data_IF_620806764517
#
_entry.id   IF_620806764517
#
_cell.length_a   1.000
_cell.length_b   1.000
_cell.length_c   1.000
_cell.angle_alpha   90.00
_cell.angle_beta   90.00
_cell.angle_gamma   90.00
#
_symmetry.space_group_name_H-M   'P 1'
#
loop_
_entity.id
_entity.type
_entity.pdbx_description
1 polymer ?
2 non-polymer ?
3 non-polymer ?
4 non-polymer ?
5 water ?
#
# COMPACT_ATOMS: atom_id res chain seq x y z
N UNK A 2 2.19 -22.52 6.43
CA UNK A 2 2.59 -21.08 6.48
C UNK A 2 1.38 -20.17 6.40
N UNK A 3 1.34 -19.17 7.28
CA UNK A 3 0.31 -18.13 7.28
C UNK A 3 1.03 -16.83 7.57
N UNK A 4 1.19 -15.98 6.55
CA UNK A 4 2.04 -14.78 6.67
C UNK A 4 1.49 -13.77 7.68
N UNK A 5 2.36 -13.33 8.59
CA UNK A 5 2.02 -12.32 9.59
C UNK A 5 2.13 -10.93 8.94
N UNK A 6 1.01 -10.22 8.88
CA UNK A 6 0.92 -8.89 8.26
C UNK A 6 0.86 -7.79 9.32
N UNK A 7 1.71 -6.78 9.17
CA UNK A 7 1.67 -5.59 10.03
C UNK A 7 1.56 -4.35 9.17
N UNK A 8 0.73 -3.41 9.61
CA UNK A 8 0.54 -2.13 8.94
C UNK A 8 0.97 -1.05 9.91
N UNK A 9 1.94 -0.23 9.49
CA UNK A 9 2.58 0.75 10.36
C UNK A 9 2.34 2.16 9.81
N UNK A 10 1.66 2.98 10.59
CA UNK A 10 1.48 4.39 10.25
C UNK A 10 2.59 5.21 10.90
N UNK A 11 3.20 6.10 10.12
CA UNK A 11 4.34 6.90 10.61
C UNK A 11 4.03 8.38 10.40
N UNK A 12 3.84 9.12 11.48
CA UNK A 12 3.48 10.54 11.39
C UNK A 12 1.99 10.75 11.22
N UNK A 13 1.58 12.01 11.02
CA UNK A 13 0.17 12.35 11.01
C UNK A 13 -0.66 11.71 9.91
N UNK A 14 -0.24 11.89 8.65
CA UNK A 14 -0.97 11.32 7.51
C UNK A 14 -1.01 9.80 7.55
N UNK A 15 0.12 9.18 7.92
CA UNK A 15 0.21 7.73 8.00
C UNK A 15 -0.75 7.19 9.05
N UNK A 16 -0.77 7.85 10.21
CA UNK A 16 -1.69 7.44 11.25
C UNK A 16 -3.13 7.74 10.93
N UNK A 17 -3.41 8.79 10.15
CA UNK A 17 -4.76 9.03 9.66
C UNK A 17 -5.23 7.84 8.83
N UNK A 18 -4.36 7.32 7.96
CA UNK A 18 -4.71 6.16 7.14
C UNK A 18 -4.95 4.90 8.00
N UNK A 19 -4.07 4.65 8.97
CA UNK A 19 -4.20 3.50 9.88
C UNK A 19 -5.49 3.59 10.68
N UNK A 20 -5.83 4.78 11.15
CA UNK A 20 -7.03 4.95 11.96
C UNK A 20 -8.29 4.56 11.17
N UNK A 21 -8.31 4.89 9.88
CA UNK A 21 -9.48 4.56 9.07
C UNK A 21 -9.55 3.02 8.84
N UNK A 22 -8.39 2.36 8.71
CA UNK A 22 -8.34 0.89 8.63
C UNK A 22 -8.79 0.21 9.92
N UNK A 23 -8.36 0.75 11.06
CA UNK A 23 -8.80 0.26 12.38
C UNK A 23 -10.33 0.42 12.51
N UNK A 24 -10.86 1.54 12.02
CA UNK A 24 -12.29 1.82 12.06
C UNK A 24 -13.08 0.77 11.26
N UNK A 25 -12.61 0.44 10.05
CA UNK A 25 -13.25 -0.60 9.24
C UNK A 25 -13.16 -1.98 9.89
N UNK A 26 -12.01 -2.29 10.48
CA UNK A 26 -11.74 -3.60 11.04
C UNK A 26 -11.11 -4.46 9.97
N UNK A 27 -9.90 -4.94 10.26
CA UNK A 27 -9.15 -5.82 9.38
C UNK A 27 -8.63 -7.00 10.20
N UNK A 28 -9.27 -8.15 10.03
CA UNK A 28 -8.93 -9.36 10.79
C UNK A 28 -7.56 -9.90 10.34
N UNK A 29 -6.82 -10.42 11.31
CA UNK A 29 -5.47 -10.97 11.08
C UNK A 29 -4.51 -9.94 10.48
N UNK A 30 -4.59 -8.70 10.94
CA UNK A 30 -3.58 -7.68 10.64
C UNK A 30 -3.26 -6.93 11.93
N UNK A 31 -1.97 -6.75 12.22
CA UNK A 31 -1.52 -5.97 13.37
C UNK A 31 -1.29 -4.52 12.94
N UNK A 32 -1.89 -3.58 13.65
CA UNK A 32 -1.68 -2.17 13.38
C UNK A 32 -0.72 -1.55 14.40
N UNK A 33 0.23 -0.78 13.89
CA UNK A 33 1.23 -0.10 14.71
C UNK A 33 1.19 1.38 14.36
N UNK A 34 1.06 2.22 15.40
CA UNK A 34 1.04 3.67 15.25
C UNK A 34 2.35 4.23 15.77
N UNK A 35 3.07 4.96 14.91
CA UNK A 35 4.34 5.58 15.28
C UNK A 35 4.24 7.08 15.08
N UNK A 36 4.55 7.86 16.13
CA UNK A 36 4.58 9.31 16.00
C UNK A 36 5.50 9.90 17.04
N UNK A 37 6.02 11.10 16.74
CA UNK A 37 6.69 11.95 17.71
C UNK A 37 5.66 12.62 18.63
N UNK A 38 4.52 13.01 18.05
CA UNK A 38 3.49 13.75 18.76
C UNK A 38 2.69 12.82 19.68
N UNK A 39 2.92 12.97 20.99
CA UNK A 39 2.25 12.16 22.00
C UNK A 39 0.76 12.39 22.11
N UNK A 40 0.33 13.64 21.92
CA UNK A 40 -1.09 13.98 21.96
C UNK A 40 -1.85 13.24 20.85
N UNK A 41 -1.31 13.28 19.65
CA UNK A 41 -1.90 12.57 18.51
C UNK A 41 -1.93 11.07 18.77
N UNK A 42 -0.83 10.55 19.28
CA UNK A 42 -0.70 9.12 19.50
C UNK A 42 -1.66 8.60 20.59
N UNK A 43 -1.90 9.41 21.62
CA UNK A 43 -2.85 9.07 22.68
C UNK A 43 -4.26 8.82 22.14
N UNK A 44 -4.62 9.55 21.09
CA UNK A 44 -5.94 9.40 20.45
C UNK A 44 -6.09 8.18 19.55
N UNK A 45 -4.97 7.62 19.08
CA UNK A 45 -5.00 6.40 18.27
C UNK A 45 -5.62 5.24 19.04
N UNK A 46 -6.33 4.38 18.34
CA UNK A 46 -6.86 3.14 18.89
C UNK A 46 -6.03 1.94 18.47
N UNK A 47 -4.87 2.17 17.85
CA UNK A 47 -3.96 1.06 17.52
C UNK A 47 -3.53 0.34 18.79
N UNK A 48 -3.47 -0.99 18.73
CA UNK A 48 -3.08 -1.80 19.88
C UNK A 48 -1.58 -1.81 20.15
N UNK A 49 -0.80 -1.28 19.20
CA UNK A 49 0.64 -1.09 19.36
C UNK A 49 0.98 0.35 19.00
N UNK A 50 1.46 1.11 19.98
CA UNK A 50 1.79 2.52 19.81
C UNK A 50 3.22 2.76 20.24
N UNK A 51 3.98 3.48 19.40
CA UNK A 51 5.37 3.79 19.70
C UNK A 51 5.54 5.30 19.59
N UNK A 52 5.75 5.95 20.73
CA UNK A 52 6.08 7.36 20.73
C UNK A 52 7.59 7.41 20.56
N UNK A 53 8.03 8.02 19.46
CA UNK A 53 9.45 8.08 19.12
C UNK A 53 10.02 9.46 19.43
N UNK A 54 11.28 9.48 19.86
CA UNK A 54 11.97 10.74 20.05
C UNK A 54 11.55 11.62 21.21
N UNK A 55 11.07 11.03 22.30
CA UNK A 55 10.62 11.85 23.44
C UNK A 55 11.72 12.77 23.97
N UNK A 56 12.95 12.28 24.08
CA UNK A 56 14.06 13.13 24.56
C UNK A 56 14.36 14.29 23.60
N UNK A 57 14.12 14.07 22.31
CA UNK A 57 14.41 15.06 21.28
C UNK A 57 13.30 16.10 21.18
N UNK A 58 12.04 15.67 21.14
CA UNK A 58 10.90 16.57 20.86
C UNK A 58 10.05 16.95 22.07
N UNK A 59 10.32 16.34 23.22
CA UNK A 59 9.51 16.52 24.44
C UNK A 59 8.02 16.12 24.25
N UNK A 60 7.76 15.20 23.32
CA UNK A 60 6.40 14.75 23.05
C UNK A 60 5.62 15.56 22.03
N UNK A 61 6.25 16.58 21.47
CA UNK A 61 5.68 17.31 20.35
C UNK A 61 6.03 16.60 19.05
N UNK A 62 5.39 17.03 17.98
CA UNK A 62 5.75 16.62 16.65
C UNK A 62 7.12 17.12 16.23
N UNK A 63 7.48 16.83 14.99
CA UNK A 63 8.79 17.15 14.46
C UNK A 63 8.86 18.56 13.86
N UNK A 64 7.76 19.32 13.89
CA UNK A 64 7.76 20.68 13.35
C UNK A 64 8.13 20.76 11.88
N UNK A 65 7.74 19.72 11.14
CA UNK A 65 8.01 19.61 9.71
C UNK A 65 9.49 19.45 9.34
N UNK A 66 10.32 19.07 10.32
CA UNK A 66 11.75 18.92 10.12
C UNK A 66 12.11 17.43 9.99
N UNK A 67 12.46 16.96 8.78
CA UNK A 67 12.78 15.54 8.60
C UNK A 67 13.97 15.04 9.42
N UNK A 68 14.91 15.93 9.73
CA UNK A 68 16.05 15.53 10.57
C UNK A 68 15.56 15.09 11.96
N UNK A 69 14.56 15.80 12.48
CA UNK A 69 14.01 15.47 13.79
C UNK A 69 13.26 14.13 13.71
N UNK A 70 12.50 13.90 12.64
CA UNK A 70 11.88 12.60 12.45
C UNK A 70 12.87 11.44 12.40
N UNK A 71 13.95 11.64 11.65
CA UNK A 71 15.00 10.63 11.51
C UNK A 71 15.68 10.34 12.85
N UNK A 72 16.12 11.39 13.54
CA UNK A 72 16.80 11.22 14.82
C UNK A 72 15.86 10.67 15.89
N UNK A 73 14.57 11.00 15.80
CA UNK A 73 13.58 10.43 16.72
C UNK A 73 13.46 8.91 16.54
N UNK A 74 13.36 8.45 15.29
CA UNK A 74 13.29 7.03 14.99
C UNK A 74 14.55 6.30 15.46
N UNK A 75 15.71 6.95 15.28
CA UNK A 75 16.97 6.35 15.71
C UNK A 75 17.03 6.26 17.24
N UNK A 76 16.57 7.30 17.95
CA UNK A 76 16.47 7.26 19.43
C UNK A 76 15.66 6.05 19.92
N UNK A 77 14.58 5.74 19.19
CA UNK A 77 13.62 4.70 19.58
C UNK A 77 13.74 3.42 18.75
N UNK A 78 14.90 3.20 18.13
CA UNK A 78 15.16 2.04 17.27
C UNK A 78 14.77 0.70 17.90
N UNK A 79 15.11 0.50 19.17
CA UNK A 79 14.84 -0.79 19.83
C UNK A 79 13.35 -1.06 20.00
N UNK A 80 12.57 -0.01 20.27
CA UNK A 80 11.13 -0.14 20.46
C UNK A 80 10.45 -0.46 19.12
N UNK A 81 10.97 0.11 18.04
CA UNK A 81 10.47 -0.18 16.70
C UNK A 81 10.75 -1.64 16.34
N UNK A 82 11.99 -2.09 16.59
CA UNK A 82 12.36 -3.49 16.38
C UNK A 82 11.40 -4.42 17.11
N UNK A 83 11.16 -4.15 18.39
CA UNK A 83 10.28 -4.99 19.22
C UNK A 83 8.87 -5.09 18.64
N UNK A 84 8.34 -3.98 18.14
CA UNK A 84 6.97 -3.97 17.60
C UNK A 84 6.83 -4.76 16.29
N UNK A 85 7.90 -4.78 15.49
CA UNK A 85 7.88 -5.44 14.17
C UNK A 85 8.14 -6.96 14.28
N UNK A 86 8.69 -7.41 15.41
CA UNK A 86 9.03 -8.83 15.61
C UNK A 86 7.95 -9.76 15.11
N UNK A 87 8.34 -10.74 14.29
CA UNK A 87 7.45 -11.74 13.76
C UNK A 87 6.83 -11.41 12.42
N UNK A 88 6.99 -10.17 11.94
CA UNK A 88 6.36 -9.78 10.69
C UNK A 88 6.93 -10.53 9.49
N UNK A 89 6.03 -11.01 8.63
CA UNK A 89 6.42 -11.51 7.30
C UNK A 89 6.23 -10.48 6.21
N UNK A 90 5.26 -9.59 6.39
CA UNK A 90 5.05 -8.49 5.47
C UNK A 90 4.67 -7.26 6.26
N UNK A 91 5.32 -6.15 5.95
CA UNK A 91 5.11 -4.88 6.64
C UNK A 91 4.74 -3.83 5.60
N UNK A 92 3.60 -3.16 5.83
CA UNK A 92 3.22 -1.97 5.06
C UNK A 92 3.57 -0.76 5.91
N UNK A 93 4.36 0.14 5.35
CA UNK A 93 4.70 1.40 6.03
C UNK A 93 3.98 2.51 5.29
N UNK A 94 3.05 3.19 5.95
CA UNK A 94 2.27 4.25 5.33
C UNK A 94 2.57 5.59 6.01
N UNK A 95 2.77 6.61 5.19
CA UNK A 95 3.25 7.90 5.66
C UNK A 95 3.00 8.98 4.61
N UNK A 96 2.75 10.20 5.05
CA UNK A 96 2.68 11.34 4.16
C UNK A 96 4.04 11.98 4.04
N UNK A 97 4.62 12.00 2.85
CA UNK A 97 5.95 12.62 2.68
C UNK A 97 5.83 14.13 2.64
N UNK A 98 6.85 14.81 3.15
CA UNK A 98 6.93 16.26 3.12
C UNK A 98 6.90 16.93 4.47
N UNK A 99 6.40 16.23 5.49
CA UNK A 99 6.46 16.69 6.87
C UNK A 99 7.78 16.31 7.50
N UNK A 100 7.79 16.22 8.82
CA UNK A 100 9.01 15.87 9.54
C UNK A 100 9.07 14.43 10.00
N UNK A 101 8.02 13.98 10.65
CA UNK A 101 8.01 12.65 11.23
C UNK A 101 7.99 11.56 10.16
N UNK A 102 7.03 11.64 9.25
CA UNK A 102 6.98 10.68 8.17
C UNK A 102 8.22 10.69 7.30
N UNK A 103 8.56 11.86 6.79
CA UNK A 103 9.71 11.99 5.89
C UNK A 103 10.98 11.41 6.49
N UNK A 104 11.24 11.73 7.75
CA UNK A 104 12.47 11.31 8.43
C UNK A 104 12.42 9.91 9.02
N UNK A 105 11.32 9.58 9.68
CA UNK A 105 11.21 8.31 10.39
C UNK A 105 10.78 7.13 9.53
N UNK A 106 9.94 7.35 8.53
CA UNK A 106 9.42 6.22 7.75
C UNK A 106 10.53 5.40 7.07
N UNK A 107 11.57 6.04 6.52
CA UNK A 107 12.66 5.22 5.95
C UNK A 107 13.44 4.41 6.99
N UNK A 108 13.56 4.92 8.21
CA UNK A 108 14.23 4.21 9.31
C UNK A 108 13.41 2.96 9.69
N UNK A 109 12.11 3.16 9.84
CA UNK A 109 11.17 2.07 10.12
C UNK A 109 11.20 1.03 9.01
N UNK A 110 11.18 1.48 7.76
CA UNK A 110 11.22 0.55 6.64
C UNK A 110 12.50 -0.29 6.62
N UNK A 111 13.65 0.35 6.86
CA UNK A 111 14.92 -0.38 6.86
C UNK A 111 14.97 -1.42 7.98
N UNK A 112 14.44 -1.08 9.15
CA UNK A 112 14.35 -2.04 10.24
C UNK A 112 13.53 -3.25 9.83
N UNK A 113 12.37 -3.03 9.23
CA UNK A 113 11.52 -4.14 8.76
C UNK A 113 12.23 -4.98 7.71
N UNK A 114 12.90 -4.34 6.77
CA UNK A 114 13.61 -5.01 5.68
C UNK A 114 14.72 -5.91 6.25
N UNK A 115 15.46 -5.37 7.20
CA UNK A 115 16.59 -6.12 7.79
C UNK A 115 16.18 -7.22 8.77
N UNK A 116 14.90 -7.27 9.16
CA UNK A 116 14.29 -8.37 9.91
C UNK A 116 13.73 -9.45 8.95
N UNK A 117 13.86 -9.22 7.64
CA UNK A 117 13.42 -10.17 6.62
C UNK A 117 12.00 -10.01 6.10
N UNK A 118 11.26 -9.02 6.58
CA UNK A 118 9.88 -8.83 6.12
C UNK A 118 9.87 -8.27 4.72
N UNK A 119 8.89 -8.71 3.93
CA UNK A 119 8.61 -8.04 2.66
C UNK A 119 8.03 -6.67 3.01
N UNK A 120 8.76 -5.63 2.60
CA UNK A 120 8.50 -4.28 3.11
C UNK A 120 7.96 -3.39 1.99
N UNK A 121 6.70 -2.99 2.14
CA UNK A 121 6.00 -2.18 1.14
C UNK A 121 5.70 -0.81 1.73
N UNK A 122 6.14 0.24 1.05
CA UNK A 122 5.80 1.60 1.43
C UNK A 122 4.61 2.09 0.61
N UNK A 123 3.69 2.78 1.27
CA UNK A 123 2.57 3.44 0.59
C UNK A 123 2.58 4.87 1.11
N UNK A 124 2.99 5.81 0.27
CA UNK A 124 3.20 7.18 0.72
C UNK A 124 2.51 8.18 -0.19
N UNK A 125 2.18 9.34 0.38
CA UNK A 125 1.70 10.47 -0.41
C UNK A 125 2.78 11.51 -0.66
N UNK A 126 2.64 12.24 -1.77
CA UNK A 126 3.37 13.50 -1.99
C UNK A 126 2.43 14.65 -1.68
N UNK A 127 2.97 15.80 -1.22
CA UNK A 127 2.09 16.91 -0.84
C UNK A 127 1.35 17.54 -2.00
N UNK A 128 0.25 18.21 -1.69
CA UNK A 128 -0.45 19.03 -2.67
C UNK A 128 0.49 20.15 -3.12
N UNK A 129 0.41 20.53 -4.39
CA UNK A 129 1.14 21.70 -4.88
C UNK A 129 0.80 22.96 -4.08
N UNK A 130 -0.44 23.06 -3.58
CA UNK A 130 -0.83 24.22 -2.78
C UNK A 130 -0.07 24.36 -1.46
N UNK A 131 0.62 23.29 -1.02
CA UNK A 131 1.47 23.33 0.16
C UNK A 131 2.84 23.97 -0.08
N UNK A 132 3.21 24.21 -1.34
CA UNK A 132 4.43 24.95 -1.67
C UNK A 132 5.66 24.11 -2.02
N UNK A 133 6.66 24.77 -2.59
CA UNK A 133 7.84 24.11 -3.15
C UNK A 133 8.70 23.40 -2.09
N UNK A 134 8.86 24.04 -0.93
CA UNK A 134 9.67 23.46 0.16
C UNK A 134 9.13 22.11 0.62
N UNK A 135 7.82 22.04 0.87
CA UNK A 135 7.15 20.80 1.21
C UNK A 135 7.38 19.74 0.12
N UNK A 136 7.27 20.15 -1.13
CA UNK A 136 7.45 19.21 -2.26
C UNK A 136 8.89 18.69 -2.34
N UNK A 137 9.86 19.58 -2.15
CA UNK A 137 11.27 19.19 -2.18
C UNK A 137 11.63 18.25 -1.02
N UNK A 138 11.16 18.56 0.19
CA UNK A 138 11.36 17.65 1.33
C UNK A 138 10.73 16.29 1.04
N UNK A 139 9.52 16.30 0.46
CA UNK A 139 8.85 15.05 0.13
C UNK A 139 9.62 14.23 -0.90
N UNK A 140 10.21 14.89 -1.90
CA UNK A 140 10.99 14.18 -2.91
C UNK A 140 12.18 13.46 -2.29
N UNK A 141 12.85 14.10 -1.34
CA UNK A 141 13.97 13.47 -0.62
C UNK A 141 13.46 12.27 0.19
N UNK A 142 12.28 12.42 0.80
CA UNK A 142 11.65 11.34 1.52
C UNK A 142 11.31 10.15 0.63
N UNK A 143 10.72 10.42 -0.53
CA UNK A 143 10.40 9.36 -1.49
C UNK A 143 11.66 8.58 -1.88
N UNK A 144 12.75 9.30 -2.15
CA UNK A 144 13.99 8.63 -2.55
C UNK A 144 14.57 7.79 -1.41
N UNK A 145 14.53 8.32 -0.20
CA UNK A 145 14.96 7.56 0.99
C UNK A 145 14.10 6.33 1.21
N UNK A 146 12.78 6.48 1.02
CA UNK A 146 11.87 5.32 1.11
C UNK A 146 12.17 4.27 0.07
N UNK A 147 12.37 4.69 -1.18
CA UNK A 147 12.66 3.75 -2.27
C UNK A 147 13.91 2.90 -1.93
N UNK A 148 14.92 3.53 -1.34
CA UNK A 148 16.16 2.83 -0.94
C UNK A 148 15.95 1.84 0.20
N UNK A 149 14.95 2.09 1.04
CA UNK A 149 14.70 1.32 2.27
C UNK A 149 13.69 0.20 2.14
N UNK A 150 12.75 0.30 1.21
CA UNK A 150 11.69 -0.69 1.06
C UNK A 150 12.01 -1.70 -0.05
N UNK A 151 11.21 -2.76 -0.09
CA UNK A 151 11.18 -3.66 -1.24
C UNK A 151 10.42 -3.06 -2.41
N UNK A 152 9.22 -2.54 -2.15
CA UNK A 152 8.43 -1.87 -3.20
C UNK A 152 7.75 -0.64 -2.63
N UNK A 153 7.62 0.39 -3.45
CA UNK A 153 7.03 1.66 -3.05
C UNK A 153 5.86 2.01 -3.94
N UNK A 154 4.74 2.37 -3.33
CA UNK A 154 3.57 2.92 -4.01
C UNK A 154 3.45 4.39 -3.61
N UNK A 155 3.45 5.27 -4.60
CA UNK A 155 3.42 6.71 -4.35
C UNK A 155 2.11 7.30 -4.89
N UNK A 156 1.41 8.03 -4.03
CA UNK A 156 0.14 8.68 -4.34
C UNK A 156 0.36 10.18 -4.27
N UNK A 157 0.50 10.87 -5.41
CA UNK A 157 0.58 12.32 -5.34
C UNK A 157 -0.78 12.89 -4.92
N UNK A 158 -0.81 13.66 -3.83
CA UNK A 158 -2.08 14.23 -3.37
C UNK A 158 -2.76 15.09 -4.44
N UNK A 159 -1.98 15.73 -5.32
CA UNK A 159 -2.58 16.47 -6.44
C UNK A 159 -3.53 15.61 -7.27
N UNK A 160 -3.32 14.29 -7.34
CA UNK A 160 -4.24 13.42 -8.10
C UNK A 160 -5.66 13.40 -7.52
N UNK A 161 -5.80 13.70 -6.22
CA UNK A 161 -7.14 13.82 -5.62
C UNK A 161 -7.93 14.97 -6.24
N UNK A 162 -7.25 16.00 -6.71
CA UNK A 162 -7.92 17.14 -7.37
C UNK A 162 -8.54 16.76 -8.70
N UNK A 163 -8.16 15.60 -9.25
CA UNK A 163 -8.72 15.09 -10.50
C UNK A 163 -9.99 14.24 -10.33
N UNK A 164 -10.31 13.87 -9.08
CA UNK A 164 -11.45 12.96 -8.82
C UNK A 164 -12.56 13.59 -7.97
N UNK A 165 -12.43 14.87 -7.64
CA UNK A 165 -13.43 15.61 -6.86
C UNK A 165 -14.23 16.56 -7.73
N UNK A 166 -15.44 16.89 -7.30
CA UNK A 166 -16.11 18.09 -7.84
C UNK A 166 -15.81 19.24 -6.90
N UNK A 167 -16.35 20.42 -7.18
CA UNK A 167 -16.02 21.60 -6.37
C UNK A 167 -16.52 21.50 -4.91
N UNK A 168 -17.49 20.60 -4.65
CA UNK A 168 -18.04 20.42 -3.32
C UNK A 168 -17.58 19.18 -2.55
N UNK A 169 -16.84 18.26 -3.18
CA UNK A 169 -16.49 17.01 -2.49
C UNK A 169 -15.75 17.32 -1.20
N UNK A 170 -16.27 16.85 -0.05
CA UNK A 170 -15.58 17.13 1.20
C UNK A 170 -14.12 16.63 1.20
N UNK A 171 -13.25 17.41 1.83
CA UNK A 171 -11.85 17.04 1.92
C UNK A 171 -11.67 15.62 2.50
N UNK A 172 -12.43 15.29 3.54
CA UNK A 172 -12.30 13.99 4.17
C UNK A 172 -12.74 12.85 3.23
N UNK A 173 -13.72 13.11 2.36
CA UNK A 173 -14.14 12.11 1.36
C UNK A 173 -13.03 11.86 0.35
N UNK A 174 -12.35 12.91 -0.08
CA UNK A 174 -11.18 12.78 -0.96
C UNK A 174 -10.07 11.99 -0.28
N UNK A 175 -9.79 12.30 0.98
CA UNK A 175 -8.78 11.54 1.73
C UNK A 175 -9.11 10.07 1.84
N UNK A 176 -10.39 9.72 1.98
CA UNK A 176 -10.80 8.32 2.02
C UNK A 176 -10.40 7.59 0.73
N UNK A 177 -10.49 8.26 -0.42
CA UNK A 177 -10.08 7.66 -1.69
C UNK A 177 -8.60 7.31 -1.74
N UNK A 178 -7.76 8.21 -1.23
CA UNK A 178 -6.33 7.93 -1.15
C UNK A 178 -6.04 6.77 -0.18
N UNK A 179 -6.71 6.78 0.99
CA UNK A 179 -6.62 5.69 1.98
C UNK A 179 -6.92 4.34 1.44
N UNK A 180 -7.92 4.30 0.56
CA UNK A 180 -8.41 3.03 0.01
C UNK A 180 -7.37 2.22 -0.75
N UNK A 181 -6.34 2.90 -1.28
CA UNK A 181 -5.26 2.19 -1.97
C UNK A 181 -4.60 1.19 -1.01
N UNK A 182 -4.15 1.66 0.14
CA UNK A 182 -3.56 0.79 1.15
C UNK A 182 -4.55 -0.26 1.65
N UNK A 183 -5.77 0.17 1.96
CA UNK A 183 -6.74 -0.73 2.58
C UNK A 183 -7.10 -1.89 1.66
N UNK A 184 -7.39 -1.57 0.41
CA UNK A 184 -7.75 -2.61 -0.57
C UNK A 184 -6.54 -3.49 -0.88
N UNK A 185 -5.34 -2.92 -0.83
CA UNK A 185 -4.11 -3.71 -0.99
C UNK A 185 -3.93 -4.74 0.11
N UNK A 186 -4.08 -4.30 1.36
CA UNK A 186 -3.95 -5.20 2.51
C UNK A 186 -5.04 -6.27 2.45
N UNK A 187 -6.27 -5.88 2.09
CA UNK A 187 -7.34 -6.85 1.95
C UNK A 187 -7.01 -7.91 0.88
N UNK A 188 -6.44 -7.48 -0.24
CA UNK A 188 -6.05 -8.40 -1.31
C UNK A 188 -5.02 -9.42 -0.84
N UNK A 189 -3.99 -8.96 -0.13
CA UNK A 189 -2.98 -9.89 0.41
C UNK A 189 -3.60 -10.86 1.42
N UNK A 190 -4.46 -10.33 2.29
CA UNK A 190 -5.16 -11.18 3.26
C UNK A 190 -5.94 -12.28 2.57
N UNK A 191 -6.65 -11.95 1.49
CA UNK A 191 -7.40 -12.94 0.72
C UNK A 191 -6.49 -13.94 0.03
N UNK A 192 -5.40 -13.45 -0.54
CA UNK A 192 -4.44 -14.32 -1.24
C UNK A 192 -3.86 -15.38 -0.30
N UNK A 193 -3.54 -14.97 0.92
CA UNK A 193 -2.95 -15.86 1.93
C UNK A 193 -3.98 -16.86 2.48
N UNK A 194 -5.24 -16.43 2.59
CA UNK A 194 -6.29 -17.25 3.23
C UNK A 194 -6.99 -18.25 2.30
N UNK A 195 -7.22 -17.83 1.06
CA UNK A 195 -8.04 -18.58 0.10
C UNK A 195 -7.15 -19.41 -0.83
N UNK A 196 -7.59 -20.64 -1.10
CA UNK A 196 -6.93 -21.50 -2.06
C UNK A 196 -7.55 -21.29 -3.43
N UNK A 197 -6.75 -20.85 -4.39
CA UNK A 197 -7.23 -20.57 -5.73
C UNK A 197 -7.17 -21.79 -6.62
N UNK A 198 -8.03 -21.80 -7.63
CA UNK A 198 -8.03 -22.85 -8.66
C UNK A 198 -6.68 -22.86 -9.38
N UNK A 199 -6.16 -21.68 -9.71
CA UNK A 199 -4.75 -21.50 -10.04
C UNK A 199 -4.20 -20.66 -8.90
N UNK A 200 -3.50 -21.32 -7.98
CA UNK A 200 -3.21 -20.74 -6.68
C UNK A 200 -1.98 -19.84 -6.73
N UNK A 201 -2.11 -18.67 -6.10
CA UNK A 201 -0.99 -17.77 -5.81
C UNK A 201 -0.80 -17.75 -4.30
N UNK A 202 0.46 -17.77 -3.88
CA UNK A 202 0.78 -17.73 -2.47
C UNK A 202 1.81 -16.65 -2.16
N UNK A 203 2.20 -16.56 -0.90
CA UNK A 203 3.09 -15.49 -0.45
C UNK A 203 4.47 -15.53 -1.16
N UNK A 204 4.94 -16.69 -1.55
CA UNK A 204 6.20 -16.75 -2.31
C UNK A 204 6.11 -16.08 -3.67
N UNK A 205 4.95 -16.16 -4.32
CA UNK A 205 4.70 -15.45 -5.56
C UNK A 205 4.71 -13.93 -5.37
N UNK A 206 4.09 -13.49 -4.28
CA UNK A 206 4.12 -12.08 -3.91
C UNK A 206 5.57 -11.61 -3.74
N UNK A 207 6.37 -12.37 -2.99
CA UNK A 207 7.78 -12.02 -2.80
C UNK A 207 8.57 -11.98 -4.10
N UNK A 208 8.33 -12.93 -5.01
CA UNK A 208 9.04 -12.91 -6.29
C UNK A 208 8.82 -11.59 -7.03
N UNK A 209 7.56 -11.14 -7.08
CA UNK A 209 7.24 -9.94 -7.82
C UNK A 209 7.64 -8.66 -7.07
N UNK A 210 7.62 -8.68 -5.74
CA UNK A 210 7.77 -7.46 -4.95
C UNK A 210 9.10 -7.28 -4.22
N UNK A 211 9.87 -8.32 -3.96
CA UNK A 211 11.11 -8.18 -3.20
C UNK A 211 12.18 -7.45 -4.01
N UNK A 212 12.83 -6.46 -3.39
CA UNK A 212 13.94 -5.72 -3.99
C UNK A 212 13.60 -5.11 -5.33
N UNK A 213 12.46 -4.43 -5.38
CA UNK A 213 12.03 -3.68 -6.53
C UNK A 213 12.11 -2.18 -6.22
N UNK A 214 11.29 -1.38 -6.88
CA UNK A 214 11.24 0.05 -6.64
C UNK A 214 9.79 0.46 -6.66
N UNK A 215 9.48 1.42 -7.50
CA UNK A 215 8.13 1.94 -7.63
C UNK A 215 7.19 0.90 -8.25
N UNK A 216 5.93 0.88 -7.83
CA UNK A 216 4.97 -0.09 -8.36
C UNK A 216 3.63 0.52 -8.71
N UNK A 217 2.97 -0.10 -9.68
CA UNK A 217 1.57 0.14 -10.00
C UNK A 217 0.79 -0.97 -9.34
N UNK A 218 -0.30 -0.60 -8.69
CA UNK A 218 -1.26 -1.57 -8.15
C UNK A 218 -2.66 -1.06 -8.49
N UNK A 219 -3.55 -2.01 -8.77
CA UNK A 219 -4.92 -1.66 -9.05
C UNK A 219 -5.86 -2.84 -9.08
N UNK A 220 -7.14 -2.50 -8.92
CA UNK A 220 -8.25 -3.45 -8.88
C UNK A 220 -9.32 -2.93 -9.82
N UNK A 221 -9.86 -3.82 -10.65
CA UNK A 221 -10.98 -3.48 -11.52
C UNK A 221 -12.11 -4.49 -11.35
N UNK A 222 -13.33 -3.96 -11.30
CA UNK A 222 -14.53 -4.76 -11.11
C UNK A 222 -15.49 -4.42 -12.25
N UNK A 223 -16.03 -5.46 -12.89
CA UNK A 223 -17.05 -5.26 -13.93
C UNK A 223 -17.99 -6.46 -14.01
N UNK A 224 -19.09 -6.24 -14.72
CA UNK A 224 -20.08 -7.28 -14.99
C UNK A 224 -20.64 -7.05 -16.39
N UNK A 225 -21.45 -7.99 -16.84
CA UNK A 225 -22.10 -7.89 -18.15
C UNK A 225 -21.16 -8.09 -19.32
N UNK A 226 -21.52 -7.51 -20.46
CA UNK A 226 -20.76 -7.67 -21.70
C UNK A 226 -19.38 -7.03 -21.57
N UNK A 227 -18.38 -7.69 -22.14
CA UNK A 227 -17.00 -7.19 -22.15
C UNK A 227 -16.42 -7.00 -20.73
N UNK A 228 -16.93 -7.74 -19.74
CA UNK A 228 -16.52 -7.59 -18.34
C UNK A 228 -15.02 -7.80 -18.10
N UNK A 229 -14.43 -8.79 -18.78
CA UNK A 229 -13.01 -9.10 -18.58
C UNK A 229 -12.09 -7.98 -19.03
N UNK A 230 -12.31 -7.48 -20.24
CA UNK A 230 -11.52 -6.37 -20.78
C UNK A 230 -11.71 -5.12 -19.93
N UNK A 231 -12.96 -4.82 -19.57
CA UNK A 231 -13.28 -3.65 -18.75
C UNK A 231 -12.61 -3.71 -17.37
N UNK A 232 -12.69 -4.86 -16.71
CA UNK A 232 -12.08 -5.02 -15.39
C UNK A 232 -10.55 -4.91 -15.47
N UNK A 233 -9.95 -5.52 -16.49
CA UNK A 233 -8.49 -5.45 -16.67
C UNK A 233 -8.01 -4.04 -16.97
N UNK A 234 -8.73 -3.32 -17.83
CA UNK A 234 -8.40 -1.92 -18.11
C UNK A 234 -8.51 -1.04 -16.85
N UNK A 235 -9.54 -1.28 -16.04
CA UNK A 235 -9.69 -0.52 -14.78
C UNK A 235 -8.57 -0.81 -13.80
N UNK A 236 -8.17 -2.08 -13.70
CA UNK A 236 -7.08 -2.49 -12.81
C UNK A 236 -5.76 -1.77 -13.10
N UNK A 237 -5.43 -1.63 -14.38
CA UNK A 237 -4.15 -1.02 -14.78
C UNK A 237 -4.17 0.51 -14.89
N UNK A 238 -5.35 1.13 -14.71
CA UNK A 238 -5.51 2.58 -14.89
C UNK A 238 -5.02 3.40 -13.69
N UNK A 239 -5.36 2.95 -12.49
CA UNK A 239 -4.87 3.53 -11.22
C UNK A 239 -4.56 5.04 -11.28
N UNK A 240 -5.61 5.89 -11.37
CA UNK A 240 -5.41 7.35 -11.51
C UNK A 240 -4.78 8.10 -10.32
N UNK A 241 -4.71 7.46 -9.16
CA UNK A 241 -4.09 8.09 -7.99
C UNK A 241 -2.60 7.80 -7.87
N UNK A 242 -2.07 6.85 -8.64
CA UNK A 242 -0.68 6.45 -8.50
C UNK A 242 0.14 7.11 -9.56
N UNK A 243 1.38 7.49 -9.24
CA UNK A 243 2.22 8.13 -10.26
C UNK A 243 2.87 7.11 -11.21
N UNK A 244 2.98 5.85 -10.80
CA UNK A 244 3.59 4.81 -11.62
C UNK A 244 2.56 4.23 -12.57
N UNK A 245 2.94 4.08 -13.84
CA UNK A 245 2.08 3.45 -14.84
C UNK A 245 2.61 2.04 -15.13
N UNK A 246 1.76 1.22 -15.73
CA UNK A 246 2.12 -0.16 -16.05
C UNK A 246 3.11 -0.29 -17.22
N UNK A 247 3.23 0.77 -18.03
CA UNK A 247 4.08 0.73 -19.23
C UNK A 247 5.50 0.30 -18.89
N UNK A 248 5.95 -0.79 -19.51
CA UNK A 248 7.31 -1.31 -19.34
C UNK A 248 7.56 -2.15 -18.09
N UNK A 249 6.51 -2.54 -17.39
CA UNK A 249 6.67 -3.36 -16.18
C UNK A 249 7.37 -4.69 -16.49
N UNK A 250 8.34 -5.04 -15.65
CA UNK A 250 9.13 -6.28 -15.83
C UNK A 250 8.63 -7.45 -14.98
N UNK A 251 7.77 -7.15 -13.99
CA UNK A 251 7.16 -8.15 -13.14
C UNK A 251 5.70 -7.82 -12.92
N UNK A 252 4.83 -8.83 -13.01
CA UNK A 252 3.40 -8.67 -12.76
C UNK A 252 2.87 -9.85 -11.97
N UNK A 253 2.12 -9.55 -10.90
CA UNK A 253 1.29 -10.55 -10.24
C UNK A 253 -0.12 -10.15 -10.60
N UNK A 254 -0.88 -11.08 -11.19
CA UNK A 254 -2.25 -10.81 -11.62
C UNK A 254 -3.17 -11.92 -11.15
N UNK A 255 -4.33 -11.54 -10.61
CA UNK A 255 -5.35 -12.50 -10.24
C UNK A 255 -6.69 -12.11 -10.85
N UNK A 256 -7.43 -13.12 -11.30
CA UNK A 256 -8.83 -12.94 -11.71
C UNK A 256 -9.73 -13.75 -10.79
N UNK A 257 -10.71 -13.08 -10.19
CA UNK A 257 -11.73 -13.73 -9.38
C UNK A 257 -13.05 -13.60 -10.14
N UNK A 258 -13.72 -14.72 -10.34
CA UNK A 258 -15.06 -14.71 -10.92
C UNK A 258 -15.91 -15.82 -10.36
N UNK A 259 -17.16 -15.85 -10.80
CA UNK A 259 -18.07 -16.94 -10.48
C UNK A 259 -17.80 -18.15 -11.36
N UNK A 260 -18.69 -19.13 -11.26
CA UNK A 260 -18.59 -20.36 -12.04
C UNK A 260 -18.59 -20.12 -13.56
N UNK A 261 -19.14 -18.99 -13.99
CA UNK A 261 -19.19 -18.61 -15.40
C UNK A 261 -17.87 -18.11 -15.98
N UNK A 262 -16.85 -17.86 -15.14
CA UNK A 262 -15.57 -17.33 -15.63
C UNK A 262 -15.05 -18.21 -16.77
N UNK A 263 -14.94 -17.63 -17.95
CA UNK A 263 -14.54 -18.37 -19.15
C UNK A 263 -13.03 -18.29 -19.43
N UNK A 264 -12.51 -19.31 -20.09
CA UNK A 264 -11.12 -19.30 -20.49
C UNK A 264 -10.86 -18.14 -21.45
N UNK A 265 -11.79 -17.93 -22.38
CA UNK A 265 -11.64 -16.86 -23.36
C UNK A 265 -11.51 -15.48 -22.69
N UNK A 266 -12.34 -15.23 -21.67
CA UNK A 266 -12.33 -13.99 -20.87
C UNK A 266 -11.02 -13.80 -20.11
N UNK A 267 -10.55 -14.88 -19.52
CA UNK A 267 -9.28 -14.86 -18.80
C UNK A 267 -8.14 -14.44 -19.73
N UNK A 268 -8.10 -15.01 -20.93
CA UNK A 268 -7.10 -14.61 -21.93
C UNK A 268 -7.25 -13.14 -22.29
N UNK A 269 -8.47 -12.68 -22.53
CA UNK A 269 -8.70 -11.28 -22.86
C UNK A 269 -8.10 -10.36 -21.80
N UNK A 270 -8.36 -10.67 -20.54
CA UNK A 270 -7.91 -9.84 -19.42
C UNK A 270 -6.39 -9.89 -19.30
N UNK A 271 -5.82 -11.08 -19.36
CA UNK A 271 -4.37 -11.24 -19.27
C UNK A 271 -3.65 -10.53 -20.42
N UNK A 272 -4.23 -10.60 -21.63
CA UNK A 272 -3.66 -9.90 -22.79
C UNK A 272 -3.62 -8.38 -22.63
N UNK A 273 -4.68 -7.81 -22.04
CA UNK A 273 -4.69 -6.37 -21.74
C UNK A 273 -3.48 -6.01 -20.86
N UNK A 274 -3.24 -6.81 -19.84
CA UNK A 274 -2.17 -6.55 -18.88
C UNK A 274 -0.80 -6.80 -19.53
N UNK A 275 -0.67 -7.92 -20.23
CA UNK A 275 0.55 -8.27 -20.98
C UNK A 275 0.96 -7.21 -22.00
N UNK A 276 0.02 -6.82 -22.86
CA UNK A 276 0.28 -5.83 -23.93
C UNK A 276 0.84 -4.51 -23.39
N UNK A 277 0.45 -4.15 -22.17
CA UNK A 277 0.97 -2.97 -21.50
C UNK A 277 2.40 -3.16 -20.93
N UNK A 278 2.69 -4.36 -20.42
CA UNK A 278 3.97 -4.64 -19.75
C UNK A 278 5.15 -4.87 -20.73
N UNK A 279 6.35 -5.00 -20.18
CA UNK A 279 7.56 -5.28 -20.99
C UNK A 279 7.46 -6.61 -21.74
N UNK A 280 8.10 -6.68 -22.90
CA UNK A 280 8.16 -7.91 -23.71
C UNK A 280 8.56 -9.15 -22.92
N UNK A 281 9.55 -9.02 -22.04
CA UNK A 281 10.07 -10.13 -21.23
C UNK A 281 9.55 -10.11 -19.79
N UNK A 282 8.31 -9.65 -19.60
CA UNK A 282 7.72 -9.58 -18.26
C UNK A 282 7.67 -10.96 -17.58
N UNK A 283 8.02 -10.98 -16.29
CA UNK A 283 7.85 -12.14 -15.44
C UNK A 283 6.44 -12.01 -14.86
N UNK A 284 5.48 -12.69 -15.49
CA UNK A 284 4.07 -12.62 -15.07
C UNK A 284 3.66 -13.90 -14.37
N UNK A 285 3.09 -13.76 -13.18
CA UNK A 285 2.53 -14.86 -12.41
C UNK A 285 1.02 -14.63 -12.32
N UNK A 286 0.27 -15.56 -12.89
CA UNK A 286 -1.15 -15.46 -13.11
C UNK A 286 -1.92 -16.41 -12.19
N UNK A 287 -2.96 -15.89 -11.53
CA UNK A 287 -3.81 -16.68 -10.65
C UNK A 287 -5.28 -16.54 -10.99
N UNK A 288 -6.06 -17.52 -10.52
CA UNK A 288 -7.51 -17.50 -10.69
C UNK A 288 -8.21 -18.10 -9.48
N UNK A 289 -9.31 -17.47 -9.08
CA UNK A 289 -10.20 -17.91 -8.01
C UNK A 289 -11.61 -18.01 -8.57
N UNK A 290 -12.28 -19.12 -8.31
CA UNK A 290 -13.71 -19.24 -8.59
C UNK A 290 -14.43 -19.07 -7.27
N UNK A 291 -15.19 -17.99 -7.13
CA UNK A 291 -16.02 -17.73 -5.97
C UNK A 291 -17.48 -18.01 -6.38
N UNK A 292 -18.05 -19.17 -5.98
CA UNK A 292 -19.43 -19.51 -6.39
C UNK A 292 -20.51 -18.53 -5.92
N UNK A 293 -20.21 -17.75 -4.88
CA UNK A 293 -21.14 -16.73 -4.38
C UNK A 293 -21.28 -15.55 -5.35
N UNK A 294 -20.28 -15.33 -6.21
CA UNK A 294 -20.39 -14.34 -7.29
C UNK A 294 -21.31 -14.87 -8.39
N UNK A 295 -21.98 -13.95 -9.08
CA UNK A 295 -22.82 -14.29 -10.24
C UNK A 295 -22.15 -13.77 -11.50
N UNK A 296 -22.40 -12.50 -11.87
CA UNK A 296 -21.84 -11.95 -13.10
C UNK A 296 -20.65 -11.00 -12.89
N UNK A 297 -20.23 -10.82 -11.63
CA UNK A 297 -19.10 -9.93 -11.33
C UNK A 297 -17.76 -10.63 -11.55
N UNK A 298 -16.79 -9.88 -12.07
CA UNK A 298 -15.41 -10.34 -12.05
C UNK A 298 -14.51 -9.24 -11.53
N UNK A 299 -13.44 -9.66 -10.87
CA UNK A 299 -12.51 -8.75 -10.21
C UNK A 299 -11.09 -9.09 -10.66
N UNK A 300 -10.42 -8.12 -11.27
CA UNK A 300 -9.03 -8.27 -11.72
C UNK A 300 -8.16 -7.43 -10.80
N UNK A 301 -7.13 -8.05 -10.24
CA UNK A 301 -6.17 -7.37 -9.37
C UNK A 301 -4.79 -7.51 -9.99
N UNK A 302 -4.02 -6.41 -10.03
CA UNK A 302 -2.69 -6.37 -10.64
C UNK A 302 -1.75 -5.62 -9.73
N UNK A 303 -0.54 -6.15 -9.56
CA UNK A 303 0.60 -5.35 -9.13
C UNK A 303 1.71 -5.53 -10.16
N UNK A 304 2.30 -4.41 -10.54
CA UNK A 304 3.31 -4.35 -11.58
C UNK A 304 4.55 -3.63 -11.05
N UNK A 305 5.70 -4.25 -11.21
CA UNK A 305 6.98 -3.80 -10.68
C UNK A 305 8.07 -3.91 -11.75
N UNK A 306 9.22 -3.33 -11.46
CA UNK A 306 10.42 -3.48 -12.28
C UNK A 306 10.40 -2.57 -13.50
N UNK A 307 10.95 -1.37 -13.35
CA UNK A 307 10.93 -0.35 -14.41
C UNK A 307 12.33 0.20 -14.70
X LIG B 1 4.37 14.48 9.96
X LIG B 1 3.46 14.03 11.09
X LIG B 1 4.90 13.29 9.21
X LIG B 1 5.46 15.46 10.35
X LIG B 1 3.42 15.29 8.93
X LIG B 1 1.99 14.87 8.33
X LIG B 1 0.87 15.37 9.17
X LIG B 1 2.01 13.41 8.02
X LIG B 1 1.94 15.70 6.96
X LIG B 1 2.88 15.43 5.91
X LIG B 1 2.14 15.51 4.58
X LIG B 1 1.16 14.47 4.47
X LIG B 1 1.34 16.80 4.39
X LIG B 1 2.21 17.82 3.90
X LIG B 1 0.25 16.40 3.44
X LIG B 1 0.66 16.44 2.07
X LIG B 1 0.01 14.95 3.75
X LIG B 1 -1.13 14.58 4.61
X LIG B 1 -1.26 14.76 5.94
X LIG B 1 -2.39 14.17 6.39
X LIG B 1 -2.98 13.58 5.32
X LIG B 1 -4.17 12.78 5.09
X LIG B 1 -4.93 12.49 6.03
X LIG B 1 -4.39 12.35 3.83
X LIG B 1 -3.58 12.63 2.80
X LIG B 1 -3.92 12.15 1.57
X LIG B 1 -2.47 13.36 2.92
X LIG B 1 -2.13 13.84 4.16
X LIG C 1 -3.96 -18.36 -2.47
X LIG D 1 -0.20 -3.77 -1.71
X LIG D 1 0.52 -4.69 -2.32
X LIG D 1 1.26 -4.07 -3.21
X LIG D 1 1.29 -5.26 -1.42
X LIG D 1 -0.34 -5.74 -2.98
X LIG D 1 0.16 -6.56 -4.01
X LIG D 1 -0.65 -7.53 -4.61
X LIG D 1 -1.65 -5.93 -2.58
X LIG D 1 -2.45 -6.90 -3.16
X LIG D 1 -1.96 -7.70 -4.19
X LIG D 1 -2.87 -8.73 -4.74
X LIG D 1 -3.83 -9.31 -3.99
X LIG D 1 -3.04 -9.39 -5.96
X LIG D 1 -2.02 -9.10 -7.65
X LIG D 1 -3.96 -10.23 -5.99
X LIG D 1 -4.44 -10.18 -4.81
X LIG D 1 -5.56 -11.08 -4.53
X LIG D 1 -6.83 -10.56 -5.20
X LIG D 1 -5.23 -12.35 -5.05
X LIG D 1 -5.81 -13.52 -4.67
X LIG D 1 -6.84 -13.64 -3.73
X LIG D 1 -5.29 -14.66 -5.29
X LIG D 1 -4.31 -14.52 -6.17
X LIG D 1 -5.79 -15.91 -4.99
X LIG D 1 -6.80 -16.02 -4.06
X LIG D 1 -7.28 -17.23 -3.76
X LIG D 1 -7.33 -14.90 -3.42
X LIG D 1 -5.23 -17.13 -5.67
X LIG D 1 -4.73 -18.05 -5.02
X LIG D 1 -5.29 -17.15 -7.01
#
# INVERSE_FOLDING_TARGET
GHMATLKVIGVGGGGNNAVNRMIDHGMNNVEFIAINTDGQALNLSKAESKIQIGEKLTRGLGAGANPEIGKKAAEESREQIEDAIQGADMVFVTSGMGGGTGTGAAPVVAKIAKEMGALTVGVVTRPFSFEGRKRQTQAAAGVEAMKAAVDTLIVIPNDRLLDIVDKSTPMMEAFKEADNVLRQGVQGISDLIAVSGEVNLDFADVKTIMSNQGSALMGIGVSSGENRAVEAAKKAISSPLLETSIVGAQGVLMNITGGESLSLFEAQEAADIVQDAADEDVNMIFGTVINPELQDEIVVTVIATGFD
GDP PB O1B O2B O3B O3A PA O1A O2A O5' C5' C4' O4' C3' O3' C2' O2' C1' N9 C8 N7 C5 C6 O6 N1 C2 N2 N3 C4
CA CA
ZI1 F5 C19 F3 F4 C16 C15 C14 C17 C18 C13 C11 N2 C12 BR1 O3 C10 C8 C9 O2 C4 C5 C3 F1 C2 C7 F2 C6 C1 O1 N1
#
